data_IF_349635888609
#
_entry.id   IF_349635888609
#
_cell.length_a   1.000
_cell.length_b   1.000
_cell.length_c   1.000
_cell.angle_alpha   90.00
_cell.angle_beta   90.00
_cell.angle_gamma   90.00
#
_symmetry.space_group_name_H-M   'P 1'
#
loop_
_entity.id
_entity.type
_entity.pdbx_description
1 polymer ?
#
# COMPACT_ATOMS: atom_id res chain seq x y z
N UNK A 1 9.73 43.08 44.47
CA UNK A 1 9.63 41.68 44.63
C UNK A 1 10.32 41.00 43.38
N UNK A 2 11.46 40.65 43.64
CA UNK A 2 12.10 39.89 42.25
C UNK A 2 11.66 38.24 42.33
N UNK A 3 11.33 38.17 41.09
CA UNK A 3 10.87 36.90 40.69
C UNK A 3 12.22 35.91 40.44
N UNK A 4 12.40 34.92 41.17
CA UNK A 4 13.36 33.93 40.60
C UNK A 4 13.04 32.96 39.60
N UNK A 5 13.80 33.10 38.37
CA UNK A 5 13.37 32.38 37.00
C UNK A 5 14.29 31.24 37.77
N UNK A 6 13.89 30.14 37.99
CA UNK A 6 14.56 28.81 38.20
C UNK A 6 15.02 28.26 36.89
N UNK A 7 15.72 27.62 36.84
CA UNK A 7 16.52 27.26 35.81
C UNK A 7 14.96 26.43 35.38
N UNK A 8 14.87 26.29 33.58
CA UNK A 8 14.06 25.73 33.40
C UNK A 8 14.92 24.21 33.12
N UNK A 9 14.28 22.88 33.44
CA UNK A 9 14.88 21.71 32.88
C UNK A 9 14.83 21.39 31.27
N UNK A 10 15.95 21.46 30.61
CA UNK A 10 16.16 21.16 29.32
C UNK A 10 14.71 19.78 28.80
N UNK A 11 14.28 20.38 28.55
CA UNK A 11 12.61 19.58 27.41
C UNK A 11 13.42 17.94 26.88
N UNK A 12 13.03 16.91 27.31
CA UNK A 12 14.08 15.82 27.23
C UNK A 12 13.44 15.21 25.40
N UNK A 13 13.96 15.12 24.82
CA UNK A 13 13.91 14.86 23.03
C UNK A 13 12.81 13.43 23.40
N UNK A 14 11.75 13.26 22.46
CA UNK A 14 10.71 12.09 22.87
C UNK A 14 11.69 11.14 22.02
N UNK A 15 11.66 9.83 22.55
CA UNK A 15 11.86 8.51 22.02
C UNK A 15 10.94 8.56 20.60
N UNK A 16 11.59 8.07 19.88
CA UNK A 16 10.76 7.79 18.34
C UNK A 16 10.22 6.32 18.07
N UNK A 17 9.66 5.72 17.66
CA UNK A 17 8.94 4.62 18.13
C UNK A 17 10.00 3.72 16.89
N UNK A 18 10.37 2.32 17.64
CA UNK A 18 11.64 1.82 16.84
C UNK A 18 12.82 2.36 16.80
N UNK A 19 12.87 3.51 16.69
CA UNK A 19 14.21 4.47 16.74
C UNK A 19 13.88 5.14 15.30
N UNK A 20 13.19 5.25 14.32
CA UNK A 20 12.86 5.04 13.45
C UNK A 20 11.90 6.61 13.30
N UNK A 21 12.06 7.86 12.43
CA UNK A 21 11.31 8.62 12.42
C UNK A 21 10.26 8.55 10.81
N UNK A 22 10.41 8.10 9.99
CA UNK A 22 9.61 8.15 8.72
C UNK A 22 9.12 6.66 8.15
N UNK A 23 7.94 6.59 8.26
CA UNK A 23 7.19 5.33 8.20
C UNK A 23 6.19 5.22 7.11
N UNK A 24 6.07 4.46 6.01
CA UNK A 24 4.87 4.25 4.82
C UNK A 24 3.79 3.36 5.64
N UNK A 25 2.51 3.68 5.47
CA UNK A 25 1.83 3.32 6.51
C UNK A 25 -0.06 2.58 5.33
N UNK A 26 -0.60 1.59 5.58
CA UNK A 26 -1.39 1.12 4.99
C UNK A 26 -2.48 0.86 5.58
N UNK A 27 -3.83 1.51 6.22
CA UNK A 27 -4.50 0.67 7.18
C UNK A 27 -6.13 1.19 6.54
N UNK A 28 -7.16 0.41 7.22
CA UNK A 28 -8.42 0.97 6.81
C UNK A 28 -9.59 0.66 7.94
N UNK A 29 -11.06 1.01 7.38
CA UNK A 29 -11.69 0.36 8.36
C UNK A 29 -12.32 -0.77 7.47
N UNK A 30 -12.32 -2.21 7.66
CA UNK A 30 -13.21 -3.23 6.48
C UNK A 30 -13.87 -3.99 8.17
N UNK A 31 -15.26 -4.07 7.00
CA UNK A 31 -16.00 -4.75 7.87
C UNK A 31 -16.72 -5.55 6.37
N UNK A 32 -17.54 -6.95 7.35
CA UNK A 32 -18.62 -7.56 6.17
C UNK A 32 -19.94 -6.89 5.81
N UNK A 33 -20.13 -6.84 5.05
CA UNK A 33 -21.69 -6.61 4.34
C UNK A 33 -21.52 -5.11 4.55
N UNK A 34 -20.83 -4.54 4.89
CA UNK A 34 -20.75 -2.79 4.99
C UNK A 34 -20.16 -2.24 3.32
N UNK A 35 -21.40 -1.31 3.36
CA UNK A 35 -21.54 -0.25 2.03
C UNK A 35 -20.46 0.84 2.50
N UNK A 36 -19.68 1.22 3.54
CA UNK A 36 -18.53 2.00 3.87
C UNK A 36 -17.46 1.27 4.60
N UNK A 37 -16.82 1.01 3.43
CA UNK A 37 -15.70 0.35 3.83
C UNK A 37 -14.55 1.39 3.17
N UNK A 38 -13.70 1.46 3.92
CA UNK A 38 -12.43 2.62 3.22
C UNK A 38 -11.10 2.00 3.50
N UNK A 39 -10.36 2.31 2.70
CA UNK A 39 -8.63 2.19 3.08
C UNK A 39 -8.27 3.39 2.83
N UNK A 40 -6.64 3.47 3.49
CA UNK A 40 -5.74 5.03 3.50
C UNK A 40 -4.23 4.26 3.27
N UNK A 41 -3.66 4.96 2.33
CA UNK A 41 -2.28 4.84 2.10
C UNK A 41 -1.63 6.03 1.86
N UNK A 42 -0.15 6.22 2.87
CA UNK A 42 0.46 7.33 3.31
C UNK A 42 1.94 7.18 3.60
N UNK A 43 2.23 8.48 4.84
CA UNK A 43 3.12 8.44 5.38
C UNK A 43 3.34 8.97 6.94
N UNK A 44 3.46 8.13 7.63
CA UNK A 44 3.97 8.72 8.92
C UNK A 44 5.50 9.74 8.83
N UNK A 45 5.84 11.02 10.10
CA UNK A 45 6.84 11.44 9.99
C UNK A 45 6.73 12.26 11.44
N UNK A 46 7.63 11.21 12.25
CA UNK A 46 7.57 11.36 13.71
C UNK A 46 8.61 12.51 13.75
N UNK A 47 8.98 13.01 14.76
CA UNK A 47 9.82 14.41 15.61
C UNK A 47 10.02 14.06 16.94
N UNK A 48 11.56 14.17 17.36
CA UNK A 48 11.25 14.57 18.64
C UNK A 48 11.46 15.08 19.58
N UNK A 49 10.52 16.40 19.27
CA UNK A 49 9.64 17.07 19.94
C UNK A 49 8.60 16.33 20.64
N UNK A 50 7.90 15.34 20.03
CA UNK A 50 6.86 14.17 20.38
C UNK A 50 5.90 14.43 19.45
N UNK A 51 5.88 15.06 18.04
CA UNK A 51 4.79 15.15 17.50
C UNK A 51 5.20 13.97 16.26
N UNK A 52 3.77 14.56 15.61
CA UNK A 52 3.76 13.28 13.67
C UNK A 52 2.87 13.95 13.33
N UNK A 53 3.21 14.07 12.12
CA UNK A 53 2.42 13.96 10.61
C UNK A 53 1.81 13.12 9.65
N UNK A 54 1.15 13.09 9.52
CA UNK A 54 1.25 12.16 8.45
C UNK A 54 0.10 13.09 6.86
N UNK A 55 0.55 11.97 6.03
CA UNK A 55 0.01 12.82 4.15
C UNK A 55 -0.62 11.36 3.63
N UNK A 56 -1.55 11.44 3.36
CA UNK A 56 -2.23 10.12 2.88
C UNK A 56 -3.65 10.20 1.95
N UNK A 57 -3.64 9.67 1.01
CA UNK A 57 -4.66 9.46 0.23
C UNK A 57 -5.38 8.55 0.46
N UNK A 58 -6.71 8.53 0.22
CA UNK A 58 -8.10 7.57 1.26
C UNK A 58 -9.13 7.55 -0.29
N UNK A 59 -9.63 6.26 -0.02
CA UNK A 59 -10.20 5.57 -1.16
C UNK A 59 -11.74 4.87 -0.32
N UNK A 60 -12.76 5.30 -0.56
CA UNK A 60 -14.01 4.24 0.06
C UNK A 60 -14.94 4.19 -0.31
N UNK A 61 -16.12 3.32 -0.07
CA UNK A 61 -17.33 2.78 -0.56
C UNK A 61 -18.65 3.96 -0.96
N UNK A 62 -18.05 4.42 -0.03
CA UNK A 62 -19.29 6.22 0.21
C UNK A 62 -18.93 7.24 -1.01
N UNK A 63 -17.44 6.99 -1.48
CA UNK A 63 -16.78 8.46 -2.60
C UNK A 63 -16.10 6.98 -3.79
N UNK A 64 -16.47 6.18 -4.06
CA UNK A 64 -15.77 5.26 -4.84
C UNK A 64 -15.18 6.34 -6.41
N UNK A 65 -13.75 6.15 -5.97
CA UNK A 65 -12.55 6.57 -6.82
C UNK A 65 -12.56 5.33 -8.69
N UNK A 66 -12.70 6.41 -9.21
CA UNK A 66 -12.80 5.78 -10.65
C UNK A 66 -11.16 5.11 -10.81
N UNK A 67 -10.75 4.35 -11.83
CA UNK A 67 -9.54 4.11 -12.57
C UNK A 67 -8.55 5.25 -13.55
N UNK A 68 -7.46 5.19 -12.97
CA UNK A 68 -7.06 6.15 -14.06
C UNK A 68 -5.90 5.75 -14.46
N UNK A 69 -5.45 6.48 -15.88
CA UNK A 69 -3.98 5.98 -16.59
C UNK A 69 -3.05 6.49 -16.26
N UNK A 70 -2.05 5.89 -15.87
CA UNK A 70 -0.82 6.35 -15.57
C UNK A 70 0.61 6.91 -16.67
N UNK A 71 0.13 6.82 -17.91
CA UNK A 71 0.69 7.49 -19.00
C UNK A 71 1.62 6.23 -19.47
N UNK A 72 2.05 5.02 -18.71
CA UNK A 72 3.46 4.20 -19.30
C UNK A 72 2.40 3.10 -19.91
N UNK A 73 2.94 2.65 -20.81
CA UNK A 73 2.36 1.57 -21.92
C UNK A 73 3.55 0.49 -21.55
N UNK A 74 3.66 -0.59 -21.43
CA UNK A 74 4.52 -1.39 -21.69
C UNK A 74 5.15 -1.81 -22.69
N UNK A 75 6.84 -2.00 -22.55
CA UNK A 75 7.17 -2.20 -24.17
C UNK A 75 8.46 -3.15 -23.90
N UNK A 76 8.64 -3.34 -25.10
CA UNK A 76 10.21 -4.04 -24.99
C UNK A 76 10.08 -5.67 -25.30
N UNK A 77 11.24 -6.27 -24.14
CA UNK A 77 10.98 -7.90 -23.88
C UNK A 77 9.30 -7.94 -23.41
N UNK A 78 9.35 -7.29 -22.31
CA UNK A 78 8.22 -7.16 -21.11
C UNK A 78 6.87 -7.68 -21.71
N UNK A 79 6.65 -6.80 -22.70
CA UNK A 79 5.33 -6.66 -23.40
C UNK A 79 5.30 -7.17 -24.86
N UNK A 80 4.15 -7.51 -25.83
CA UNK A 80 3.53 -7.54 -26.93
C UNK A 80 3.93 -8.95 -27.58
N UNK A 81 4.60 -10.10 -27.02
CA UNK A 81 4.16 -11.77 -27.58
C UNK A 81 3.31 -11.90 -26.94
N UNK A 82 2.81 -13.76 -27.53
CA UNK A 82 2.24 -14.50 -26.38
C UNK A 82 2.24 -14.78 -25.29
N UNK A 83 3.79 -14.84 -24.86
CA UNK A 83 4.28 -15.37 -23.35
C UNK A 83 4.66 -14.14 -22.66
N UNK A 84 4.09 -12.54 -23.32
CA UNK A 84 4.22 -12.03 -22.36
C UNK A 84 2.82 -10.81 -22.24
N UNK A 85 2.82 -9.81 -21.18
CA UNK A 85 1.45 -9.57 -21.01
C UNK A 85 1.43 -8.57 -22.15
N UNK A 86 0.32 -7.71 -22.24
CA UNK A 86 -0.34 -6.95 -23.14
C UNK A 86 0.31 -5.42 -23.20
N UNK A 87 0.51 -5.20 -24.00
CA UNK A 87 0.85 -3.54 -24.27
C UNK A 87 -0.21 -2.88 -23.81
N UNK A 88 -0.86 -2.62 -22.95
CA UNK A 88 -1.89 -2.39 -22.10
C UNK A 88 -1.46 -0.70 -21.45
N UNK A 89 -2.28 0.43 -21.47
CA UNK A 89 -1.82 1.29 -20.54
C UNK A 89 -1.87 1.15 -18.93
N UNK A 90 -0.80 1.13 -17.82
CA UNK A 90 -1.20 1.05 -16.74
C UNK A 90 -1.63 1.39 -16.02
N UNK A 91 -2.68 1.85 -15.04
CA UNK A 91 -4.00 1.53 -14.38
C UNK A 91 -3.35 1.85 -13.01
N UNK A 92 -3.97 2.80 -12.35
CA UNK A 92 -3.62 3.17 -11.12
C UNK A 92 -5.31 3.68 -10.28
N UNK A 93 -5.86 4.15 -9.09
CA UNK A 93 -6.76 4.84 -8.89
C UNK A 93 -6.78 6.22 -9.07
N UNK A 94 -7.78 6.66 -9.14
CA UNK A 94 -7.53 7.87 -9.21
C UNK A 94 -7.29 9.01 -7.80
N UNK A 95 -6.52 9.82 -7.72
CA UNK A 95 -5.95 10.67 -6.89
C UNK A 95 -4.62 10.57 -6.40
N UNK A 96 -3.75 9.19 -6.91
CA UNK A 96 -2.72 8.68 -6.40
C UNK A 96 -1.84 9.10 -6.99
N UNK A 97 -2.17 9.40 -8.10
CA UNK A 97 -1.27 10.52 -9.05
C UNK A 97 -0.85 11.45 -8.56
N UNK A 98 -1.82 12.26 -7.84
CA UNK A 98 -1.48 13.66 -7.35
C UNK A 98 -1.05 13.49 -6.14
N UNK A 99 -0.20 14.77 -5.05
CA UNK A 99 0.24 14.74 -3.79
C UNK A 99 -0.79 14.06 -2.95
N UNK A 100 -0.83 13.48 -1.33
CA UNK A 100 -1.79 12.53 -0.65
C UNK A 100 -2.94 13.92 -0.24
N UNK A 101 -3.80 14.18 -0.56
CA UNK A 101 -4.66 15.27 -0.44
C UNK A 101 -5.19 15.30 0.96
N UNK A 102 -4.62 14.50 2.56
CA UNK A 102 -5.17 14.30 3.60
C UNK A 102 -4.08 14.43 4.48
N UNK A 103 -3.81 15.67 5.03
CA UNK A 103 -2.81 15.77 5.66
C UNK A 103 -3.42 15.96 7.14
N UNK A 104 -2.55 15.55 8.38
CA UNK A 104 -3.26 15.46 9.58
C UNK A 104 -1.27 15.49 10.64
N UNK A 105 -1.69 16.61 11.58
CA UNK A 105 -1.00 16.55 12.20
C UNK A 105 -1.23 15.68 13.71
N UNK A 106 -0.51 15.78 14.72
CA UNK A 106 -1.05 15.04 16.28
C UNK A 106 0.30 14.95 17.11
N UNK A 107 0.50 14.81 18.27
CA UNK A 107 1.25 14.05 19.23
C UNK A 107 1.67 12.42 19.23
N UNK A 108 2.59 12.34 20.17
CA UNK A 108 3.08 10.59 19.74
C UNK A 108 3.19 10.24 21.44
N UNK A 109 3.05 9.08 21.98
CA UNK A 109 3.66 8.61 22.94
C UNK A 109 3.60 7.03 22.98
N UNK A 110 5.11 6.63 23.33
CA UNK A 110 5.55 5.53 23.60
C UNK A 110 4.83 4.86 24.95
N UNK A 111 4.71 3.65 24.79
CA UNK A 111 4.23 2.88 25.91
C UNK A 111 4.82 1.74 25.95
N UNK A 112 4.91 0.76 26.99
CA UNK A 112 4.76 -0.47 27.16
C UNK A 112 4.08 -1.29 27.65
N UNK A 113 3.42 -2.83 26.95
CA UNK A 113 2.40 -3.14 27.97
C UNK A 113 3.42 -4.14 28.97
N UNK A 114 2.38 -5.03 29.24
CA UNK A 114 3.01 -5.74 30.95
C UNK A 114 4.37 -6.72 30.59
N UNK A 115 4.20 -7.19 29.48
CA UNK A 115 4.87 -7.79 28.77
C UNK A 115 6.60 -7.30 28.52
N UNK A 116 6.69 -6.20 28.36
CA UNK A 116 7.91 -4.51 27.74
C UNK A 116 7.77 -4.52 26.09
N UNK A 117 6.62 -5.42 25.50
CA UNK A 117 6.32 -5.06 24.36
C UNK A 117 5.77 -3.58 24.10
N UNK A 118 6.94 -3.19 23.01
CA UNK A 118 6.47 -1.42 22.85
C UNK A 118 5.09 -0.87 21.88
N UNK A 119 4.76 -0.13 21.95
CA UNK A 119 3.45 0.11 21.73
C UNK A 119 3.78 2.13 21.61
N UNK A 120 3.30 2.23 20.08
CA UNK A 120 3.13 4.03 20.32
C UNK A 120 1.60 4.72 19.90
N UNK A 121 1.24 5.35 21.07
CA UNK A 121 -0.04 5.73 20.84
C UNK A 121 -0.36 7.06 20.16
N UNK A 122 -0.83 7.10 19.38
CA UNK A 122 -0.96 8.86 18.35
C UNK A 122 -2.18 9.51 18.79
N UNK A 123 -2.14 10.61 19.38
CA UNK A 123 -3.20 11.66 19.49
C UNK A 123 -3.22 12.94 18.30
N UNK A 124 -4.75 12.79 17.15
CA UNK A 124 -4.69 13.59 15.98
C UNK A 124 -4.79 14.74 16.82
N UNK A 125 -4.73 16.13 16.25
CA UNK A 125 -5.29 17.31 16.20
C UNK A 125 -6.95 17.44 15.47
N UNK A 126 -7.59 16.15 15.68
CA UNK A 126 -9.45 16.56 15.33
C UNK A 126 -9.75 15.05 15.68
N UNK A 127 -11.05 15.79 15.81
CA UNK A 127 -12.44 15.08 16.56
C UNK A 127 -12.83 14.05 16.21
N UNK A 128 -12.87 13.87 14.81
CA UNK A 128 -13.81 12.37 14.60
C UNK A 128 -12.49 11.18 14.36
N UNK A 129 -11.53 11.37 14.69
CA UNK A 129 -10.44 10.89 14.28
C UNK A 129 -9.18 10.38 15.92
N UNK A 130 -9.49 10.56 16.87
CA UNK A 130 -8.78 11.15 18.49
C UNK A 130 -7.35 10.17 18.41
N UNK A 131 -7.55 8.97 18.60
CA UNK A 131 -6.39 8.26 19.11
C UNK A 131 -6.42 6.52 17.86
N UNK A 132 -5.31 6.02 17.48
CA UNK A 132 -4.33 4.97 17.26
C UNK A 132 -3.61 4.24 17.78
N UNK A 133 -3.34 2.91 17.94
CA UNK A 133 -2.44 2.65 18.61
C UNK A 133 -1.44 1.40 17.62
N UNK A 134 -0.24 1.25 17.58
CA UNK A 134 0.59 0.19 16.82
C UNK A 134 1.34 -0.15 18.09
N UNK A 135 1.74 -1.10 17.95
CA UNK A 135 2.92 -2.27 18.31
C UNK A 135 3.74 -2.04 17.16
N UNK A 136 5.39 -1.77 17.88
CA UNK A 136 6.40 -1.48 17.54
C UNK A 136 7.31 -2.43 17.49
N UNK A 137 7.72 -2.98 16.28
CA UNK A 137 8.69 -4.03 16.75
C UNK A 137 10.11 -3.68 15.39
N UNK A 138 11.24 -3.75 16.33
CA UNK A 138 12.32 -3.34 15.55
C UNK A 138 12.58 -4.47 14.79
N UNK A 139 13.56 -4.36 13.79
CA UNK A 139 14.00 -5.56 12.34
C UNK A 139 15.45 -6.42 13.33
N UNK A 140 15.51 -7.38 13.26
CA UNK A 140 16.90 -7.90 13.87
C UNK A 140 18.12 -7.37 13.53
N UNK A 141 18.22 -6.82 12.55
CA UNK A 141 19.50 -6.05 12.05
C UNK A 141 19.75 -4.82 12.44
N UNK A 142 18.18 -3.88 13.37
CA UNK A 142 17.92 -3.06 13.49
C UNK A 142 18.04 -1.59 12.26
N UNK A 143 17.98 -2.11 11.11
CA UNK A 143 17.84 -1.52 10.43
C UNK A 143 16.27 -0.96 9.61
N UNK A 144 15.16 -1.40 10.48
CA UNK A 144 13.54 -0.48 9.89
C UNK A 144 13.22 -1.50 11.37
N UNK A 145 11.39 -0.71 11.53
CA UNK A 145 10.72 -1.02 12.05
C UNK A 145 9.28 -1.25 11.63
N UNK A 146 8.95 -2.37 12.68
CA UNK A 146 7.17 -3.02 11.89
C UNK A 146 6.26 -2.19 12.90
N UNK A 147 5.31 -1.21 12.39
CA UNK A 147 4.24 -0.83 13.30
C UNK A 147 3.15 -2.10 12.37
N UNK A 148 2.46 -2.33 13.72
CA UNK A 148 1.10 -3.48 13.55
C UNK A 148 0.06 -3.17 14.18
N UNK A 149 -0.73 -2.83 13.33
CA UNK A 149 -2.19 -2.25 14.22
C UNK A 149 -2.66 -3.26 15.54
N UNK A 150 -2.65 -2.05 16.65
CA UNK A 150 -3.13 -2.47 18.14
C UNK A 150 -4.47 -2.14 18.25
N UNK A 151 -4.85 -0.86 17.80
CA UNK A 151 -6.74 -0.49 18.06
C UNK A 151 -6.59 1.11 17.82
N UNK A 152 -8.14 0.96 17.08
CA UNK A 152 -8.21 2.63 17.18
C UNK A 152 -10.05 2.51 17.26
N UNK A 153 -10.77 3.57 17.71
CA UNK A 153 -12.13 3.55 17.55
C UNK A 153 -12.75 3.84 15.95
N UNK A 154 -12.00 4.01 14.69
CA UNK A 154 -11.78 4.49 13.47
C UNK A 154 -11.50 2.93 12.63
N UNK A 155 -10.10 2.35 12.68
CA UNK A 155 -9.95 1.31 12.20
C UNK A 155 -9.62 0.01 12.63
N UNK A 156 -9.82 -0.50 11.36
CA UNK A 156 -9.95 -2.22 11.77
C UNK A 156 -9.18 -3.45 11.61
N UNK A 157 -7.64 -2.65 10.46
CA UNK A 157 -6.80 -3.20 9.95
C UNK A 157 -5.69 -2.08 9.82
N UNK A 158 -4.44 -2.55 9.63
CA UNK A 158 -3.25 -1.41 9.33
C UNK A 158 -1.65 -2.46 9.26
N UNK A 159 -1.08 -1.86 8.82
CA UNK A 159 0.44 -2.16 8.19
C UNK A 159 1.13 -1.02 8.34
N UNK A 160 2.98 -0.49 9.00
CA UNK A 160 3.27 0.51 8.95
C UNK A 160 4.48 -0.12 8.57
N UNK A 161 5.94 0.46 7.82
CA UNK A 161 7.22 0.19 8.36
C UNK A 161 7.95 1.57 8.11
N UNK A 162 8.61 1.86 9.00
CA UNK A 162 9.77 3.22 9.13
C UNK A 162 10.97 2.66 9.17
N UNK A 163 11.65 3.94 8.85
CA UNK A 163 13.44 3.61 8.85
C UNK A 163 13.55 5.55 9.11
N UNK A 164 14.68 5.40 8.84
CA UNK A 164 15.60 7.01 8.51
C UNK A 164 15.84 7.19 7.51
N UNK A 165 15.92 6.56 6.37
CA UNK A 165 15.48 6.87 4.86
C UNK A 165 14.68 8.34 4.63
N UNK A 166 14.92 9.05 3.98
CA UNK A 166 13.84 10.41 4.08
C UNK A 166 12.82 9.05 2.58
N UNK A 167 11.66 10.24 2.87
CA UNK A 167 10.69 9.65 2.08
C UNK A 167 10.53 10.04 0.79
N UNK A 168 11.00 10.63 0.02
CA UNK A 168 11.88 10.97 -1.19
C UNK A 168 12.77 9.87 -1.97
N UNK A 169 13.70 8.93 -0.70
CA UNK A 169 14.32 7.98 -1.34
C UNK A 169 13.18 7.11 -1.71
N UNK A 170 13.90 6.31 -3.15
CA UNK A 170 12.85 5.36 -3.62
C UNK A 170 14.46 4.67 -3.94
N UNK A 171 13.98 2.79 -4.58
CA UNK A 171 14.52 2.20 -5.09
C UNK A 171 14.09 1.62 -7.00
N UNK A 172 14.78 1.73 -7.69
CA UNK A 172 14.56 1.31 -8.97
C UNK A 172 14.18 0.12 -9.26
N UNK A 173 13.02 -0.08 -10.08
CA UNK A 173 12.85 -1.49 -10.29
C UNK A 173 13.87 -2.55 -10.45
N UNK A 174 14.88 -2.11 -11.23
CA UNK A 174 16.03 -3.37 -10.87
C UNK A 174 16.54 -4.04 -9.69
N UNK A 175 16.78 -3.07 -8.74
CA UNK A 175 17.01 -3.31 -7.75
C UNK A 175 15.85 -3.75 -6.82
N UNK A 176 14.48 -3.75 -7.40
CA UNK A 176 13.23 -4.53 -6.60
C UNK A 176 13.40 -5.70 -7.27
N UNK A 177 13.78 -5.89 -8.69
CA UNK A 177 13.98 -6.85 -9.17
C UNK A 177 14.37 -8.20 -9.05
N UNK A 178 15.79 -7.78 -8.83
CA UNK A 178 17.04 -8.54 -8.41
C UNK A 178 17.06 -8.90 -6.71
N UNK A 179 16.17 -8.14 -6.09
CA UNK A 179 15.97 -8.69 -4.77
C UNK A 179 15.62 -10.14 -3.97
N UNK A 180 16.79 -10.94 -3.71
CA UNK A 180 16.92 -12.18 -3.13
C UNK A 180 15.84 -12.49 -2.12
N UNK A 181 15.24 -11.53 -1.24
CA UNK A 181 14.58 -11.98 -0.27
C UNK A 181 13.02 -12.47 -0.71
N UNK A 182 12.60 -13.51 0.13
CA UNK A 182 11.63 -14.11 0.06
C UNK A 182 10.45 -13.43 0.98
N UNK A 183 9.38 -12.40 -0.03
CA UNK A 183 8.71 -11.74 -0.03
C UNK A 183 7.05 -12.60 0.44
N UNK A 184 6.26 -12.41 1.49
CA UNK A 184 4.87 -12.77 1.33
C UNK A 184 4.39 -11.61 1.67
N UNK A 185 3.33 -11.45 0.48
CA UNK A 185 1.78 -10.85 0.79
C UNK A 185 1.02 -11.36 2.20
N UNK A 186 0.89 -10.45 2.81
CA UNK A 186 -0.61 -10.32 3.52
C UNK A 186 -1.03 -9.33 3.52
N UNK A 187 -2.81 -9.87 2.93
CA UNK A 187 -3.94 -9.09 2.97
C UNK A 187 -5.54 -8.82 3.56
N UNK A 188 -5.81 -8.50 4.54
CA UNK A 188 -6.89 -7.90 4.98
C UNK A 188 -7.75 -7.56 3.78
N UNK A 189 -8.90 -8.19 3.07
CA UNK A 189 -9.62 -7.98 1.46
C UNK A 189 -11.26 -8.42 2.09
N UNK A 190 -12.10 -6.39 2.19
CA UNK A 190 -13.47 -6.81 1.59
C UNK A 190 -13.39 -6.84 0.72
N UNK A 191 -14.66 -7.71 0.07
CA UNK A 191 -15.50 -8.05 -1.28
C UNK A 191 -16.28 -8.91 -1.26
N UNK A 192 -17.04 -8.58 -1.64
CA UNK A 192 -18.67 -9.89 -2.22
C UNK A 192 -19.37 -9.90 -0.21
N UNK A 193 -19.38 -9.04 0.22
CA UNK A 193 -19.81 -8.92 1.85
C UNK A 193 -19.05 -9.27 3.11
N UNK A 194 -18.12 -9.85 2.51
CA UNK A 194 -16.94 -10.82 3.80
C UNK A 194 -15.41 -10.09 3.48
N UNK A 195 -14.70 -9.53 4.65
CA UNK A 195 -13.36 -9.46 5.31
C UNK A 195 -12.68 -11.06 5.42
N UNK A 196 -11.97 -11.51 4.27
CA UNK A 196 -10.73 -12.19 4.61
C UNK A 196 -9.32 -11.94 4.60
N UNK A 197 -8.27 -13.21 5.87
CA UNK A 197 -7.29 -12.38 5.54
C UNK A 197 -6.49 -13.72 4.48
N UNK A 198 -5.62 -13.17 3.68
CA UNK A 198 -5.01 -14.00 2.72
C UNK A 198 -3.87 -13.84 3.34
N UNK A 199 -2.45 -14.52 2.83
CA UNK A 199 -1.30 -14.99 2.77
C UNK A 199 -0.60 -15.90 1.79
N UNK A 200 0.64 -15.59 1.14
CA UNK A 200 0.69 -15.95 0.00
C UNK A 200 1.96 -15.41 -0.29
N UNK A 201 2.67 -16.16 -0.66
CA UNK A 201 4.67 -15.90 -1.03
C UNK A 201 4.05 -15.03 -2.62
N UNK A 202 5.32 -13.66 -2.70
CA UNK A 202 5.34 -13.28 -3.70
C UNK A 202 6.19 -12.96 -4.60
N UNK A 203 6.49 -14.14 -5.60
CA UNK A 203 7.68 -14.17 -6.47
C UNK A 203 7.99 -13.40 -7.58
N UNK A 204 9.45 -12.68 -7.08
CA UNK A 204 9.58 -11.45 -7.67
C UNK A 204 11.01 -11.98 -9.00
N UNK A 205 10.95 -13.04 -9.05
CA UNK A 205 11.14 -13.75 -10.26
C UNK A 205 10.43 -14.55 -11.31
N UNK A 206 9.28 -14.12 -11.29
CA UNK A 206 8.57 -14.99 -12.26
C UNK A 206 8.25 -12.93 -13.02
N UNK A 207 8.18 -11.78 -12.69
CA UNK A 207 8.57 -10.64 -13.27
C UNK A 207 9.59 -10.51 -14.44
N UNK A 208 9.22 -9.90 -15.14
CA UNK A 208 10.18 -9.03 -16.45
C UNK A 208 10.60 -7.58 -16.51
N UNK A 209 11.54 -7.15 -16.04
CA UNK A 209 11.52 -5.79 -16.45
C UNK A 209 11.62 -4.93 -17.76
N UNK A 210 11.04 -4.10 -17.89
CA UNK A 210 10.93 -3.59 -19.62
C UNK A 210 12.42 -3.30 -20.20
N UNK A 211 12.68 -3.63 -21.30
CA UNK A 211 13.76 -2.70 -21.83
C UNK A 211 13.79 -1.27 -21.87
N UNK A 212 12.68 -0.37 -22.29
CA UNK A 212 12.63 0.78 -22.73
C UNK A 212 11.91 1.10 -21.33
N UNK A 213 10.90 0.38 -21.20
CA UNK A 213 9.89 1.34 -19.66
C UNK A 213 10.41 0.83 -18.99
N UNK A 214 11.82 0.86 -18.17
CA UNK A 214 12.65 0.50 -17.49
C UNK A 214 12.23 0.38 -15.82
N UNK A 215 11.11 1.03 -16.02
CA UNK A 215 10.47 1.79 -14.44
C UNK A 215 9.23 0.91 -14.23
N UNK A 216 9.18 -0.54 -15.22
CA UNK A 216 8.33 -1.13 -15.23
C UNK A 216 8.41 -2.44 -15.29
N UNK A 217 7.53 -3.28 -14.34
CA UNK A 217 7.72 -5.32 -14.51
C UNK A 217 6.71 -5.35 -14.85
N UNK A 218 6.46 -6.62 -15.78
CA UNK A 218 5.35 -7.49 -15.82
C UNK A 218 5.68 -8.74 -16.07
N UNK A 219 4.65 -9.41 -16.10
CA UNK A 219 4.52 -10.74 -15.63
C UNK A 219 3.01 -11.35 -16.31
N UNK A 220 3.01 -12.22 -16.82
CA UNK A 220 2.40 -12.71 -17.59
C UNK A 220 1.88 -14.23 -16.66
N UNK A 221 0.98 -14.17 -15.65
CA UNK A 221 0.37 -15.81 -15.64
C UNK A 221 -0.09 -16.36 -16.52
N UNK A 222 0.53 -17.63 -16.73
CA UNK A 222 -0.43 -18.50 -17.36
C UNK A 222 -1.44 -19.15 -16.49
N UNK A 223 -2.34 -19.94 -17.75
CA UNK A 223 -3.76 -20.19 -17.47
C UNK A 223 -4.01 -20.31 -15.83
N UNK A 224 -5.01 -19.12 -15.22
CA UNK A 224 -5.00 -19.52 -13.67
C UNK A 224 -6.87 -19.64 -13.62
N UNK A 225 -7.09 -20.55 -12.62
CA UNK A 225 -8.97 -20.79 -12.16
C UNK A 225 -9.46 -19.39 -11.68
N UNK A 226 -8.03 -18.25 -11.04
CA UNK A 226 -8.94 -17.04 -10.74
C UNK A 226 -9.16 -15.98 -12.09
N UNK A 227 -9.12 -16.39 -13.26
CA UNK A 227 -9.64 -15.72 -14.24
C UNK A 227 -10.64 -17.00 -14.69
N UNK A 228 -12.09 -16.39 -14.75
CA UNK A 228 -12.63 -17.16 -15.63
C UNK A 228 -13.55 -16.31 -16.33
N UNK A 229 -14.35 -16.38 -17.35
CA UNK A 229 -15.11 -15.43 -18.39
C UNK A 229 -16.28 -16.31 -18.97
N UNK A 230 -17.44 -15.92 -18.88
CA UNK A 230 -18.64 -16.75 -20.03
C UNK A 230 -17.84 -16.88 -21.61
N UNK A 231 -18.32 -17.96 -22.19
CA UNK A 231 -18.14 -18.23 -23.60
C UNK A 231 -18.70 -17.25 -24.54
N UNK A 232 -18.06 -16.18 -25.64
CA UNK A 232 -17.02 -17.24 -26.61
C UNK A 232 -16.00 -16.55 -25.70
N UNK A 233 -15.47 -16.24 -24.79
CA UNK A 233 -14.29 -15.25 -24.70
C UNK A 233 -13.67 -16.08 -23.28
N UNK A 234 -13.57 -17.53 -22.81
CA UNK A 234 -13.13 -18.19 -21.90
C UNK A 234 -11.84 -19.25 -22.50
N UNK A 235 -11.51 -18.74 -23.35
CA UNK A 235 -10.43 -19.14 -24.36
C UNK A 235 -8.92 -18.80 -23.91
N UNK A 236 -8.73 -17.56 -23.03
CA UNK A 236 -7.39 -16.97 -22.25
C UNK A 236 -7.86 -16.85 -21.07
N UNK A 237 -7.44 -17.42 -20.12
CA UNK A 237 -7.46 -17.37 -18.55
C UNK A 237 -6.42 -16.85 -18.03
N UNK A 238 -5.47 -16.60 -18.34
CA UNK A 238 -4.66 -15.73 -18.45
C UNK A 238 -4.41 -14.59 -17.70
N UNK A 239 -3.51 -14.36 -16.31
CA UNK A 239 -3.82 -13.23 -15.31
C UNK A 239 -2.22 -12.04 -16.21
N UNK A 240 -2.96 -10.72 -16.35
CA UNK A 240 -2.18 -9.93 -16.85
C UNK A 240 -1.43 -8.80 -15.69
N UNK A 241 -0.22 -8.99 -15.45
CA UNK A 241 0.57 -8.48 -14.50
C UNK A 241 1.37 -7.01 -14.62
N UNK A 242 1.79 -6.22 -13.73
CA UNK A 242 1.96 -5.27 -13.94
C UNK A 242 2.53 -4.37 -12.65
N UNK A 243 3.87 -4.19 -12.36
CA UNK A 243 4.16 -3.30 -11.56
C UNK A 243 5.06 -1.95 -11.72
N UNK A 244 5.03 -0.72 -11.60
CA UNK A 244 5.04 0.09 -11.89
C UNK A 244 5.20 1.27 -10.94
N UNK A 245 6.76 1.70 -11.15
CA UNK A 245 7.24 3.46 -10.56
C UNK A 245 6.35 4.12 -11.04
N UNK A 246 6.05 5.26 -10.31
CA UNK A 246 4.96 6.72 -10.73
C UNK A 246 5.26 7.59 -10.41
N UNK A 247 6.67 7.89 -9.65
CA UNK A 247 7.46 9.02 -9.20
C UNK A 247 8.72 8.37 -9.49
N UNK A 248 9.57 9.21 -10.04
CA UNK A 248 11.02 9.49 -9.63
C UNK A 248 11.44 10.04 -8.34
N UNK A 249 10.87 10.73 -7.29
CA UNK A 249 10.58 11.87 -6.47
C UNK A 249 10.27 11.36 -5.24
N UNK A 250 9.47 10.24 -5.42
CA UNK A 250 9.45 9.59 -4.03
C UNK A 250 8.89 8.28 -4.23
N UNK A 251 8.45 7.65 -3.12
CA UNK A 251 8.42 5.87 -2.88
C UNK A 251 7.22 5.06 -3.54
N UNK A 252 6.05 5.81 -4.30
CA UNK A 252 4.75 5.40 -5.25
C UNK A 252 5.56 4.70 -5.90
N UNK A 253 4.88 3.33 -6.11
CA UNK A 253 4.77 2.32 -6.76
C UNK A 253 3.14 2.04 -7.23
N UNK A 254 2.59 1.23 -8.34
CA UNK A 254 1.23 0.56 -8.26
C UNK A 254 1.48 -0.74 -9.19
N UNK A 255 0.62 -1.66 -8.49
CA UNK A 255 0.39 -2.98 -9.11
C UNK A 255 -0.82 -2.81 -9.66
N UNK A 256 -0.99 -3.31 -11.06
CA UNK A 256 -2.16 -3.40 -11.40
C UNK A 256 -2.56 -4.78 -12.23
N UNK A 257 -3.65 -5.20 -11.98
CA UNK A 257 -3.80 -6.82 -12.73
C UNK A 257 -5.10 -7.34 -13.31
N UNK A 258 -5.44 -7.76 -14.08
CA UNK A 258 -7.07 -8.07 -14.71
C UNK A 258 -6.55 -9.37 -15.98
N UNK A 259 -7.72 -9.91 -15.69
CA UNK A 259 -7.55 -11.27 -16.74
C UNK A 259 -8.40 -11.20 -18.14
N UNK A 260 -7.14 -12.18 -18.89
CA UNK A 260 -7.23 -11.60 -19.81
C UNK A 260 -8.77 -12.11 -21.10
N UNK A 261 -9.29 -12.82 -20.13
CA UNK A 261 -10.60 -13.01 -21.53
C UNK A 261 -11.35 -11.86 -20.69
N UNK A 262 -11.59 -10.79 -19.90
CA UNK A 262 -12.03 -9.95 -19.36
C UNK A 262 -12.15 -8.91 -20.44
N UNK A 263 -11.03 -8.86 -21.61
CA UNK A 263 -10.94 -7.65 -22.64
C UNK A 263 -12.13 -8.20 -23.86
N UNK A 264 -12.53 -9.17 -23.71
CA UNK A 264 -13.78 -10.06 -24.54
C UNK A 264 -13.39 -9.75 -26.41
N UNK A 265 -11.86 -10.33 -26.71
CA UNK A 265 -11.53 -9.59 -28.10
C UNK A 265 -11.31 -8.91 -28.14
N UNK A 266 -10.95 -7.79 -27.34
CA UNK A 266 -10.19 -6.80 -27.30
C UNK A 266 -8.26 -6.12 -26.74
N UNK A 267 -7.52 -5.46 -27.08
CA UNK A 267 -6.04 -5.91 -26.44
C UNK A 267 -6.83 -5.46 -25.19
N UNK A 268 -7.06 -4.47 -24.43
CA UNK A 268 -6.97 -3.67 -23.43
C UNK A 268 -8.44 -3.99 -22.77
N UNK A 269 -7.95 -4.58 -21.08
CA UNK A 269 -9.56 -4.85 -20.30
C UNK A 269 -9.97 -3.05 -19.90
N UNK A 270 -10.96 -2.76 -20.05
CA UNK A 270 -11.49 -1.24 -19.47
C UNK A 270 -12.41 -1.55 -18.53
N UNK A 271 -12.56 -2.64 -17.99
CA UNK A 271 -13.89 -2.81 -16.68
C UNK A 271 -13.05 -2.81 -14.97
N UNK A 272 -13.60 -3.88 -14.45
CA UNK A 272 -13.29 -3.67 -13.27
C UNK A 272 -12.30 -4.55 -13.01
N UNK A 273 -10.65 -3.71 -13.27
CA UNK A 273 -9.63 -4.52 -12.73
C UNK A 273 -9.10 -4.20 -11.51
N UNK A 274 -7.80 -5.04 -11.28
CA UNK A 274 -7.62 -4.42 -9.52
C UNK A 274 -6.40 -3.93 -9.45
N UNK A 275 -6.52 -2.46 -9.08
CA UNK A 275 -5.26 -1.62 -8.80
C UNK A 275 -5.02 -1.83 -7.17
N UNK A 276 -3.39 -1.38 -7.31
CA UNK A 276 -2.87 -1.33 -5.78
C UNK A 276 -2.17 -0.39 -5.85
N UNK A 277 -2.20 1.04 -5.31
CA UNK A 277 -1.66 1.78 -4.97
C UNK A 277 -0.41 1.25 -4.12
N UNK A 278 1.02 1.94 -4.07
CA UNK A 278 1.85 1.13 -3.29
C UNK A 278 2.73 1.90 -2.99
N UNK A 279 3.33 1.54 -1.68
CA UNK A 279 4.56 2.42 -0.77
C UNK A 279 5.61 1.71 -0.82
N UNK A 280 7.28 1.78 -1.32
CA UNK A 280 8.13 1.36 -1.05
C UNK A 280 8.44 1.43 0.52
N UNK A 281 8.81 -0.14 0.81
CA UNK A 281 9.96 0.02 2.44
C UNK A 281 10.86 -0.25 2.32
N UNK A 282 11.86 0.75 2.34
CA UNK A 282 13.26 1.16 2.56
C UNK A 282 13.86 1.49 3.84
N UNK A 283 14.90 0.66 3.92
CA UNK A 283 15.42 0.68 5.84
C UNK A 283 16.27 2.01 5.61
N UNK A 284 16.69 1.84 6.69
CA UNK A 284 18.31 2.89 7.16
C UNK A 284 19.67 3.06 6.07
N UNK A 285 19.77 1.76 5.74
CA UNK A 285 20.74 1.94 4.70
C UNK A 285 20.50 1.51 3.09
N UNK A 286 18.97 2.04 3.22
CA UNK A 286 18.46 2.33 1.80
C UNK A 286 18.23 0.89 1.31
N UNK A 287 18.38 -0.30 1.71
CA UNK A 287 17.75 -1.35 1.15
C UNK A 287 16.42 -1.20 0.97
N UNK A 288 15.88 -1.89 -0.42
CA UNK A 288 14.49 -2.19 -0.39
C UNK A 288 14.03 -3.51 0.13
N UNK A 289 12.85 -3.54 1.07
CA UNK A 289 12.52 -4.48 2.09
C UNK A 289 11.19 -4.54 1.68
N UNK A 290 10.08 -4.25 0.19
CA UNK A 290 8.96 -5.11 0.23
C UNK A 290 8.01 -3.52 0.06
N UNK A 291 6.72 -3.67 -0.25
CA UNK A 291 5.90 -2.54 -0.02
C UNK A 291 4.59 -2.42 1.11
N UNK A 292 4.22 -1.27 1.21
CA UNK A 292 2.78 -1.92 2.00
C UNK A 292 2.15 -0.81 0.70
N UNK A 293 0.80 -1.14 0.82
CA UNK A 293 -0.14 -1.13 -0.30
C UNK A 293 -2.21 -1.30 0.39
N UNK A 294 -2.28 -0.78 -0.70
CA UNK A 294 -4.00 -0.54 -0.53
C UNK A 294 -4.49 -1.19 -1.89
N UNK A 295 -5.71 -2.10 -1.53
CA UNK A 295 -6.61 -2.01 -2.85
C UNK A 295 -7.58 -1.36 -3.24
N UNK A 296 -7.86 -0.24 -4.08
CA UNK A 296 -8.91 0.53 -4.33
C UNK A 296 -9.93 0.41 -5.55
N UNK A 297 -9.96 -1.10 -5.54
CA UNK A 297 -10.84 -1.30 -6.86
C UNK A 297 -12.17 -1.23 -6.77
N UNK A 298 -13.09 0.04 -7.19
CA UNK A 298 -14.17 0.09 -7.29
C UNK A 298 -15.01 -0.58 -8.58
N UNK A 299 -16.30 -1.12 -8.16
CA UNK A 299 -16.86 -1.38 -9.15
C UNK A 299 -17.32 -0.30 -10.28
N UNK A 300 -17.23 -0.23 -11.47
CA UNK A 300 -17.75 0.70 -12.58
C UNK A 300 -19.09 1.06 -13.10
N UNK A 301 -19.87 0.10 -12.78
CA UNK A 301 -21.18 -0.09 -13.00
C UNK A 301 -21.97 0.12 -11.98
N UNK A 302 -23.34 0.61 -13.00
CA UNK A 302 -24.87 0.68 -12.40
C UNK A 302 -25.11 -0.18 -12.51
N UNK A 303 -25.52 -1.28 -13.05
CA UNK A 303 -25.91 -2.38 -13.81
C UNK A 303 -26.26 -3.77 -12.65
N UNK A 304 -25.92 -3.25 -11.14
CA UNK A 304 -26.67 -4.29 -10.58
C UNK A 304 -27.58 -3.39 -9.29
N UNK A 305 -28.00 -4.00 -8.46
CA UNK A 305 -29.06 -3.39 -7.32
C UNK A 305 -27.80 -2.79 -6.09
N UNK A 306 -26.70 -3.51 -6.06
CA UNK A 306 -25.78 -3.13 -5.02
C UNK A 306 -24.13 -3.39 -5.63
N UNK A 307 -23.89 -2.47 -6.20
CA UNK A 307 -23.22 -2.36 -6.87
C UNK A 307 -21.76 -2.10 -5.79
N UNK A 308 -21.76 -1.47 -4.76
CA UNK A 308 -20.63 -1.78 -3.55
C UNK A 308 -20.47 -3.18 -3.24
N UNK A 309 -21.00 -4.20 -3.40
CA UNK A 309 -20.78 -5.39 -2.29
C UNK A 309 -20.02 -5.94 -3.60
N UNK A 310 -19.44 -5.17 -5.07
CA UNK A 310 -18.72 -5.74 -5.97
C UNK A 310 -17.10 -5.32 -5.95
N UNK A 311 -17.25 -4.27 -5.29
CA UNK A 311 -15.91 -3.56 -4.77
C UNK A 311 -14.60 -4.50 -4.05
N UNK A 312 -13.78 -4.06 -4.13
CA UNK A 312 -12.47 -5.30 -3.76
C UNK A 312 -11.50 -3.45 -2.83
N UNK A 313 -11.74 -3.82 -1.54
CA UNK A 313 -10.91 -3.04 -0.67
C UNK A 313 -10.02 -4.21 0.39
N UNK A 314 -8.66 -3.47 0.06
CA UNK A 314 -8.14 -4.25 1.02
C UNK A 314 -6.57 -3.53 1.79
N UNK A 315 -6.75 -3.95 2.61
CA UNK A 315 -5.04 -3.44 3.63
C UNK A 315 -3.69 -4.43 3.13
N UNK A 316 -3.25 -4.50 3.14
CA UNK A 316 -2.05 -5.13 2.95
C UNK A 316 -0.33 -4.63 2.50
N UNK A 317 0.42 -5.86 2.85
CA UNK A 317 1.96 -5.41 2.93
C UNK A 317 2.57 -6.80 1.91
N UNK A 318 3.70 -6.56 1.27
CA UNK A 318 4.61 -7.55 0.65
C UNK A 318 5.90 -7.31 1.08
N UNK A 319 6.80 -7.91 2.33
CA UNK A 319 7.40 -7.86 2.89
C UNK A 319 8.35 -9.47 3.42
N UNK A 320 9.58 -9.31 3.11
CA UNK A 320 10.56 -9.95 3.65
C UNK A 320 10.06 -10.36 5.08
N UNK A 321 9.31 -9.90 5.72
CA UNK A 321 9.06 -10.02 7.66
C UNK A 321 8.22 -10.72 7.99
N UNK A 322 8.64 -12.07 8.25
CA UNK A 322 7.68 -13.35 8.60
C UNK A 322 6.67 -12.65 10.25
#
# INVERSE_FOLDING_TARGET
MAALIGPASPASAATLPGKKANYVVSFGSLSPKSGSNWVRLGTYRFTTDGRVRSDTWAWGQTAPAGRVGTGTIPKGNCSGTKDTVRPCEIKTVNGFLSAAPEARTGSFTLHADTAGRQYVNIAWNQTAWRTEEWWVDSAPDGTYARLTFKYSGKLTHGHGYGSNAGLATRRAMETVLNSDAELTMTYHRATKGAVKYVERNWNMSQYVRCTTSTWCLAYKTPQTTNCNCAAPYDKDHSLQNYIQALSGKDRRDTHWHWCSCLAKGSECYKGNSHVYPLLQIIDDNGGWRGWVGVEASFYPYTDQADPRSHDMLSVFRVTEWA
#
